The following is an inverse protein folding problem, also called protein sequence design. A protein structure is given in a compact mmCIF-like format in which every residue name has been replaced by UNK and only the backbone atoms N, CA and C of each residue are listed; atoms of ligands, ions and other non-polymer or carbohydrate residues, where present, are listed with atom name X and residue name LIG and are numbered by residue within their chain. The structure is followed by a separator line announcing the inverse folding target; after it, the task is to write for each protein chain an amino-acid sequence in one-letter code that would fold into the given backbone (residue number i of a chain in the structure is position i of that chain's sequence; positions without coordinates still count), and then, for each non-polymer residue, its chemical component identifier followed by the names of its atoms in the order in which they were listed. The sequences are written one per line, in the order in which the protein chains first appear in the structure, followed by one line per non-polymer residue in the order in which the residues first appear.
data_IF_326255827763
#
_entry.id   IF_326255827763
#
_cell.length_a   1.000
_cell.length_b   1.000
_cell.length_c   1.000
_cell.angle_alpha   90.00
_cell.angle_beta   90.00
_cell.angle_gamma   90.00
#
_symmetry.space_group_name_H-M   'P 1'
#
loop_
_entity.id
_entity.type
_entity.pdbx_description
1 polymer ?
#
# COMPACT_ATOMS: atom_id res chain seq x y z
N UNK A 1 -32.62 -15.55 -49.44
CA UNK A 1 -32.10 -17.07 -49.11
C UNK A 1 -31.36 -15.90 -47.89
N UNK A 2 -31.63 -16.12 -46.19
CA UNK A 2 -33.13 -17.13 -45.59
C UNK A 2 -32.95 -16.55 -44.00
N UNK A 3 -33.63 -16.34 -43.59
CA UNK A 3 -34.08 -16.16 -42.82
C UNK A 3 -34.08 -17.59 -41.77
N UNK A 4 -32.56 -18.12 -40.94
CA UNK A 4 -32.37 -19.10 -39.63
C UNK A 4 -31.63 -19.11 -39.74
N UNK A 5 -31.27 -18.87 -38.56
CA UNK A 5 -29.94 -19.82 -37.92
C UNK A 5 -29.72 -18.58 -36.60
N UNK A 6 -30.54 -18.47 -35.46
CA UNK A 6 -29.92 -18.69 -33.53
C UNK A 6 -31.53 -19.22 -32.88
N UNK A 7 -31.23 -20.49 -32.81
CA UNK A 7 -31.85 -21.01 -32.16
C UNK A 7 -31.20 -21.18 -30.65
N UNK A 8 -31.50 -20.21 -29.78
CA UNK A 8 -31.39 -19.89 -28.41
C UNK A 8 -32.34 -21.50 -27.43
N UNK A 9 -31.09 -22.29 -27.39
CA UNK A 9 -31.69 -23.51 -26.55
C UNK A 9 -31.48 -22.90 -25.11
N UNK A 10 -32.25 -22.14 -24.43
CA UNK A 10 -32.11 -21.55 -22.88
C UNK A 10 -32.86 -22.30 -22.21
N UNK A 11 -32.64 -23.61 -21.64
CA UNK A 11 -33.29 -24.48 -20.89
C UNK A 11 -33.52 -24.16 -19.64
N UNK A 12 -34.60 -23.20 -18.64
CA UNK A 12 -34.81 -23.02 -17.64
C UNK A 12 -35.12 -24.06 -16.89
N UNK A 13 -33.98 -24.23 -15.93
CA UNK A 13 -34.46 -25.57 -15.07
C UNK A 13 -35.37 -24.07 -13.85
N UNK A 14 -35.94 -25.18 -13.21
CA UNK A 14 -37.01 -24.15 -12.28
C UNK A 14 -36.88 -24.33 -10.86
N UNK A 15 -35.71 -23.80 -10.33
CA UNK A 15 -35.13 -24.12 -9.19
C UNK A 15 -36.30 -24.13 -7.99
N UNK A 16 -36.73 -25.13 -7.20
CA UNK A 16 -37.84 -25.39 -5.82
C UNK A 16 -37.37 -24.86 -4.68
N UNK A 17 -37.72 -23.96 -4.23
CA UNK A 17 -37.38 -23.60 -2.71
C UNK A 17 -37.23 -25.57 -1.90
N UNK A 18 -36.48 -25.98 -1.36
CA UNK A 18 -36.46 -27.23 -0.76
C UNK A 18 -36.93 -26.40 0.69
N UNK A 19 -38.11 -27.25 1.58
CA UNK A 19 -38.54 -27.27 2.71
C UNK A 19 -37.48 -27.49 3.94
N UNK A 20 -37.02 -26.29 4.70
CA UNK A 20 -35.71 -27.18 5.69
C UNK A 20 -36.74 -26.71 6.67
N UNK A 21 -36.35 -28.19 7.48
CA UNK A 21 -36.54 -28.30 8.60
C UNK A 21 -35.81 -27.94 9.66
N UNK A 22 -36.10 -27.26 11.08
CA UNK A 22 -35.08 -26.75 11.57
C UNK A 22 -34.60 -28.12 12.49
N UNK A 23 -32.99 -28.01 12.18
CA UNK A 23 -32.09 -28.71 12.86
C UNK A 23 -32.20 -28.12 14.55
N UNK A 24 -32.84 -29.34 15.55
CA UNK A 24 -32.82 -29.18 16.83
C UNK A 24 -31.09 -29.45 17.24
N UNK A 25 -29.73 -27.79 16.79
CA UNK A 25 -28.74 -28.29 18.01
C UNK A 25 -28.62 -28.19 18.77
N UNK A 26 -28.72 -29.02 19.91
CA UNK A 26 -27.80 -29.08 21.24
C UNK A 26 -26.58 -28.70 21.62
N UNK A 27 -26.66 -27.81 22.32
CA UNK A 27 -24.78 -26.88 21.83
C UNK A 27 -24.32 -27.83 22.63
N UNK A 28 -23.37 -28.75 22.17
CA UNK A 28 -22.17 -29.20 22.77
C UNK A 28 -21.03 -27.94 22.44
N UNK A 29 -20.96 -27.13 23.71
CA UNK A 29 -19.53 -26.34 24.12
C UNK A 29 -18.93 -27.25 24.53
N UNK A 30 -17.96 -27.41 23.44
CA UNK A 30 -16.35 -28.59 23.81
C UNK A 30 -15.30 -27.60 23.25
N UNK A 31 -14.60 -26.35 23.58
CA UNK A 31 -13.38 -26.17 23.23
C UNK A 31 -12.50 -27.12 22.67
N UNK A 32 -12.58 -27.79 21.64
CA UNK A 32 -11.20 -28.00 21.19
C UNK A 32 -10.37 -27.28 20.77
N UNK A 33 -8.98 -27.57 21.49
CA UNK A 33 -8.08 -26.22 21.36
C UNK A 33 -7.68 -25.49 19.44
N UNK A 34 -7.79 -24.40 20.12
CA UNK A 34 -6.96 -23.13 19.65
C UNK A 34 -5.17 -23.11 20.14
N UNK A 35 -4.06 -23.93 19.50
CA UNK A 35 -3.14 -23.56 19.47
C UNK A 35 -2.92 -22.43 19.63
N UNK A 36 -2.29 -21.58 20.00
CA UNK A 36 -1.85 -20.23 20.51
C UNK A 36 -1.23 -19.81 19.31
N UNK A 37 -1.08 -18.07 19.29
CA UNK A 37 -0.07 -17.17 19.43
C UNK A 37 -0.20 -16.12 18.03
N UNK A 38 -1.46 -16.00 17.89
CA UNK A 38 -1.53 -14.21 17.11
C UNK A 38 -2.52 -13.79 17.68
N UNK A 39 -2.21 -12.87 18.87
CA UNK A 39 -3.47 -11.83 19.23
C UNK A 39 -3.71 -11.02 18.63
N UNK A 40 -5.11 -10.46 17.99
CA UNK A 40 -5.23 -9.36 16.98
C UNK A 40 -4.10 -8.28 17.60
N UNK A 41 -4.37 -7.86 18.65
CA UNK A 41 -3.34 -6.75 18.87
C UNK A 41 -2.28 -6.97 18.62
N UNK A 42 -1.57 -8.19 18.75
CA UNK A 42 -0.31 -8.57 18.33
C UNK A 42 -0.20 -8.41 16.57
N UNK A 43 -0.95 -8.47 15.47
CA UNK A 43 -1.21 -8.01 14.39
C UNK A 43 -1.06 -6.51 14.10
N UNK A 44 -1.97 -5.88 14.88
CA UNK A 44 -2.58 -4.10 14.90
C UNK A 44 -1.06 -3.69 15.08
N UNK A 45 -0.27 -4.17 16.49
CA UNK A 45 1.27 -3.31 16.53
C UNK A 45 2.09 -3.38 15.67
N UNK A 46 2.15 -4.84 15.09
CA UNK A 46 3.12 -5.12 13.79
C UNK A 46 2.66 -4.22 12.75
N UNK A 47 1.71 -4.06 12.16
CA UNK A 47 1.48 -3.20 11.40
C UNK A 47 1.24 -1.99 11.79
N UNK A 48 1.12 -1.41 12.91
CA UNK A 48 1.78 0.27 13.22
C UNK A 48 3.27 0.33 13.00
N UNK A 49 3.64 -0.81 13.47
CA UNK A 49 5.32 -0.64 13.51
C UNK A 49 5.76 -0.64 12.18
N UNK A 50 5.37 -1.35 11.13
CA UNK A 50 5.34 -1.11 9.90
C UNK A 50 5.00 0.04 8.94
N UNK A 51 3.81 0.77 9.08
CA UNK A 51 3.22 1.86 8.85
C UNK A 51 4.53 2.67 9.33
N UNK A 52 5.04 2.92 10.66
CA UNK A 52 6.18 4.01 10.67
C UNK A 52 7.11 4.03 9.94
N UNK A 53 7.37 3.22 8.73
CA UNK A 53 8.63 3.04 7.74
C UNK A 53 7.72 3.72 6.79
N UNK A 54 8.80 4.40 5.64
CA UNK A 54 8.14 5.28 4.96
C UNK A 54 8.00 3.96 3.42
N UNK A 55 7.25 3.95 2.75
CA UNK A 55 6.73 3.15 1.71
C UNK A 55 6.83 3.55 0.18
N UNK A 56 7.81 2.84 -0.57
CA UNK A 56 7.76 3.16 -1.78
C UNK A 56 6.68 2.61 -2.47
N UNK A 57 6.14 4.01 -3.20
CA UNK A 57 5.25 3.21 -4.69
C UNK A 57 6.26 2.76 -5.56
N UNK A 58 5.13 2.02 -6.43
CA UNK A 58 5.32 1.30 -7.50
C UNK A 58 6.23 2.28 -8.50
N UNK A 59 5.89 3.57 -8.69
CA UNK A 59 6.41 4.86 -9.63
C UNK A 59 7.97 4.75 -9.06
N UNK A 60 8.30 5.25 -7.76
CA UNK A 60 9.59 5.06 -7.07
C UNK A 60 9.83 4.23 -7.41
N UNK A 61 10.08 2.72 -7.27
CA UNK A 61 10.58 1.51 -7.33
C UNK A 61 10.86 1.52 -9.26
N UNK A 62 10.26 1.61 -9.95
CA UNK A 62 10.83 1.93 -11.23
C UNK A 62 11.21 2.64 -11.58
N UNK A 63 11.54 4.19 -10.93
CA UNK A 63 12.14 5.16 -11.00
C UNK A 63 14.16 4.71 -10.38
N UNK A 64 13.97 3.85 -9.20
CA UNK A 64 15.13 3.37 -8.75
C UNK A 64 15.68 2.53 -9.17
N UNK A 65 15.46 1.48 -9.83
CA UNK A 65 15.62 0.58 -11.17
C UNK A 65 15.83 1.45 -11.79
N UNK A 66 15.20 2.28 -12.80
CA UNK A 66 15.76 2.65 -14.40
C UNK A 66 16.46 3.38 -14.73
N UNK A 67 16.87 3.80 -13.13
CA UNK A 67 18.59 4.85 -13.09
C UNK A 67 18.97 4.30 -12.59
N UNK A 68 19.38 2.89 -12.15
CA UNK A 68 20.36 1.72 -10.60
C UNK A 68 20.52 2.80 -9.44
N UNK A 69 19.88 3.47 -9.23
CA UNK A 69 20.00 4.34 -7.47
C UNK A 69 19.73 3.41 -6.70
N UNK A 70 20.57 3.10 -6.18
CA UNK A 70 20.31 2.18 -5.24
C UNK A 70 20.44 2.96 -3.56
N UNK A 71 18.90 2.62 -2.59
CA UNK A 71 19.08 3.29 -1.54
C UNK A 71 19.63 2.17 -0.64
N UNK A 72 20.46 2.62 0.13
CA UNK A 72 20.86 2.45 1.90
C UNK A 72 20.28 2.34 2.36
N UNK A 73 20.08 1.33 3.59
CA UNK A 73 19.55 1.34 4.71
C UNK A 73 19.62 2.51 5.43
N UNK A 74 20.76 3.26 5.81
CA UNK A 74 21.28 4.77 6.26
C UNK A 74 20.41 5.65 5.67
N UNK A 75 20.28 5.70 4.26
CA UNK A 75 19.32 6.80 3.50
C UNK A 75 17.75 6.39 3.96
N UNK A 76 17.42 5.09 3.57
CA UNK A 76 15.79 5.01 4.43
C UNK A 76 15.70 5.33 5.95
N UNK A 77 16.57 5.27 6.67
CA UNK A 77 16.64 6.36 8.14
C UNK A 77 16.69 7.47 8.07
N UNK A 78 17.48 8.21 7.00
CA UNK A 78 17.20 9.64 6.92
C UNK A 78 16.40 9.70 6.64
N UNK A 79 15.54 9.51 5.51
CA UNK A 79 14.42 9.67 5.18
C UNK A 79 13.24 9.80 5.74
N UNK A 80 13.03 8.76 6.56
CA UNK A 80 11.77 8.47 7.67
C UNK A 80 12.43 9.40 8.91
N UNK A 81 13.54 10.06 8.90
CA UNK A 81 13.72 11.16 9.79
C UNK A 81 13.00 12.77 9.29
N UNK A 82 13.18 12.70 7.83
CA UNK A 82 13.02 14.02 7.46
C UNK A 82 11.64 13.52 7.42
N UNK A 83 11.07 12.61 6.64
CA UNK A 83 9.16 12.82 6.48
C UNK A 83 9.06 12.93 7.92
N UNK A 84 9.32 12.43 9.33
CA UNK A 84 9.23 12.58 10.90
C UNK A 84 8.52 14.14 10.88
N UNK A 85 10.32 14.93 10.73
CA UNK A 85 9.69 16.20 10.79
C UNK A 85 9.34 17.14 10.07
N UNK A 86 8.98 16.84 9.09
CA UNK A 86 7.55 17.19 7.55
C UNK A 86 6.41 17.05 8.50
N UNK A 87 6.33 16.21 8.94
CA UNK A 87 5.00 15.16 9.06
C UNK A 87 4.43 15.93 10.99
N UNK A 88 5.32 16.64 11.37
CA UNK A 88 5.13 17.46 12.76
C UNK A 88 5.48 18.60 12.33
N UNK A 89 5.77 19.25 11.18
CA UNK A 89 5.43 20.85 11.10
C UNK A 89 4.26 20.41 10.07
N UNK A 90 3.05 19.69 9.96
CA UNK A 90 2.01 19.37 8.97
C UNK A 90 2.75 19.55 7.77
N UNK A 91 2.89 19.04 6.86
CA UNK A 91 3.90 19.22 5.62
C UNK A 91 2.32 17.99 5.21
N UNK A 92 1.92 18.11 3.94
CA UNK A 92 1.69 17.08 2.96
C UNK A 92 1.92 16.45 1.70
N UNK A 93 2.82 16.84 0.90
CA UNK A 93 3.69 16.72 0.14
C UNK A 93 4.89 17.24 -0.16
N UNK A 94 6.18 16.44 0.14
CA UNK A 94 7.73 17.33 -0.03
C UNK A 94 8.36 16.97 -0.62
N UNK A 95 9.78 17.73 -0.40
CA UNK A 95 10.61 17.15 -1.17
C UNK A 95 11.66 17.06 -0.12
N UNK A 96 12.14 15.89 -0.16
CA UNK A 96 13.19 15.46 0.74
C UNK A 96 14.68 14.98 0.08
N UNK A 97 15.49 15.79 0.18
CA UNK A 97 17.07 15.96 -0.24
C UNK A 97 17.96 14.89 0.65
N UNK A 98 18.68 14.02 -0.12
CA UNK A 98 19.29 12.84 0.93
C UNK A 98 20.23 12.97 0.19
N UNK A 99 21.19 13.29 0.33
CA UNK A 99 22.94 13.73 -0.17
C UNK A 99 22.85 14.17 -1.51
N UNK A 100 22.89 13.35 -2.51
CA UNK A 100 22.11 13.62 -3.86
C UNK A 100 21.31 12.86 -4.46
N UNK A 101 20.37 12.32 -3.56
CA UNK A 101 19.41 11.65 -4.35
C UNK A 101 17.75 12.50 -3.31
N UNK A 102 16.72 13.31 -4.45
CA UNK A 102 15.76 13.68 -4.11
C UNK A 102 14.81 12.76 -4.01
N UNK A 103 13.99 13.15 -3.25
CA UNK A 103 12.69 12.05 -2.78
C UNK A 103 11.37 13.00 -2.65
N UNK A 104 10.82 12.74 -3.60
CA UNK A 104 9.41 13.66 -3.55
C UNK A 104 8.43 12.43 -2.62
N UNK A 105 7.55 12.81 -1.45
CA UNK A 105 7.21 12.09 -0.57
C UNK A 105 5.65 12.85 -0.28
N UNK A 106 4.51 11.57 0.04
CA UNK A 106 3.23 12.03 0.76
C UNK A 106 3.65 11.83 1.73
N UNK A 107 3.87 12.88 2.58
CA UNK A 107 4.12 13.05 4.13
C UNK A 107 2.75 12.20 4.82
N UNK A 108 1.61 12.53 5.00
CA UNK A 108 0.40 11.77 4.66
C UNK A 108 0.41 10.58 4.57
N UNK A 109 0.57 10.20 3.36
CA UNK A 109 0.57 8.88 3.58
C UNK A 109 2.24 8.24 3.77
N UNK A 110 3.29 8.85 4.17
CA UNK A 110 4.69 8.25 4.68
C UNK A 110 4.49 7.01 3.01
N UNK A 111 4.61 7.69 1.74
CA UNK A 111 4.98 6.98 0.90
C UNK A 111 6.08 7.83 -0.39
N UNK A 112 7.29 7.22 -0.62
CA UNK A 112 7.95 8.19 -1.76
C UNK A 112 6.63 7.90 -3.19
N UNK A 113 6.73 8.96 -3.52
CA UNK A 113 6.15 8.83 -5.01
C UNK A 113 6.96 8.81 -6.26
N UNK A 114 8.40 8.87 -6.11
CA UNK A 114 9.72 9.42 -7.07
C UNK A 114 10.52 9.38 -6.34
N UNK A 115 11.68 9.51 -6.97
CA UNK A 115 13.20 9.43 -6.54
C UNK A 115 14.15 10.25 -7.62
N UNK A 116 14.68 11.07 -7.84
CA UNK A 116 15.90 11.40 -8.68
C UNK A 116 17.21 11.79 -7.96
N UNK A 117 17.84 11.52 -9.00
CA UNK A 117 19.07 11.99 -8.96
C UNK A 117 19.49 13.24 -9.09
N UNK A 118 19.88 14.58 -8.39
CA UNK A 118 20.30 15.73 -8.41
C UNK A 118 21.56 15.92 -9.49
N UNK A 119 22.38 15.06 -9.72
CA UNK A 119 23.21 15.36 -10.68
C UNK A 119 22.64 15.12 -12.61
N UNK A 120 21.86 14.52 -12.07
CA UNK A 120 21.15 14.21 -13.66
C UNK A 120 20.31 14.88 -13.84
N UNK A 121 19.97 16.20 -13.87
CA UNK A 121 18.71 16.96 -13.78
C UNK A 121 19.33 18.23 -13.48
N UNK A 122 20.11 19.21 -14.36
CA UNK A 122 20.42 20.78 -13.95
C UNK A 122 19.14 21.52 -14.44
N UNK A 123 17.91 20.92 -14.62
CA UNK A 123 16.92 21.87 -14.77
C UNK A 123 15.28 21.07 -14.07
N UNK A 124 15.25 20.44 -12.75
CA UNK A 124 14.24 19.84 -12.55
C UNK A 124 13.29 20.99 -11.96
N UNK A 125 12.25 21.11 -12.32
CA UNK A 125 11.08 22.04 -11.09
C UNK A 125 9.99 20.95 -10.92
N UNK A 126 9.66 21.09 -9.77
CA UNK A 126 8.88 20.30 -8.47
C UNK A 126 8.00 21.47 -8.47
N UNK A 127 6.70 20.83 -8.65
CA UNK A 127 5.39 21.71 -7.91
C UNK A 127 4.49 20.80 -7.23
N UNK A 128 4.17 21.48 -6.26
CA UNK A 128 2.77 20.59 -5.39
C UNK A 128 3.74 19.94 -4.26
N UNK A 129 5.10 21.39 -4.01
CA UNK A 129 5.72 21.39 -2.64
C UNK A 129 5.47 21.84 -1.54
N UNK A 130 4.72 21.51 -0.78
CA UNK A 130 4.76 22.42 0.38
C UNK A 130 5.78 22.64 1.60
N UNK A 131 6.80 21.89 1.31
CA UNK A 131 8.04 22.13 2.49
C UNK A 131 8.93 21.07 1.83
N UNK A 132 10.52 21.73 2.03
CA UNK A 132 11.37 21.20 1.73
C UNK A 132 12.30 20.47 2.66
N UNK A 133 12.83 19.55 2.73
CA UNK A 133 13.80 19.09 3.91
C UNK A 133 15.34 18.59 3.50
N UNK A 134 16.33 18.72 3.97
CA UNK A 134 17.66 18.84 3.46
C UNK A 134 18.39 17.70 4.68
N UNK A 135 18.55 16.56 4.72
CA UNK A 135 18.78 15.43 5.79
C UNK A 135 20.31 14.80 4.85
#
# INVERSE_FOLDING_TARGET
MKVADLQMHGGLNSIRPGNLNPIDRKEQNNPAGIDGKVNFADILERNFEETNSVKFSAHAIKRLEERSLMVSQNEIERLNNGVKQLDEKGSKNSLILVDDTAFVVSVRNKMVITAIDKQMSANNVFTNIDSVAIV
#
